data_IF_941733140193
#
_entry.id   IF_941733140193
#
_cell.length_a   1.000
_cell.length_b   1.000
_cell.length_c   1.000
_cell.angle_alpha   90.00
_cell.angle_beta   90.00
_cell.angle_gamma   90.00
#
_symmetry.space_group_name_H-M   'P 1'
#
loop_
_entity.id
_entity.type
_entity.pdbx_description
1 polymer ?
#
# COMPACT_ATOMS: atom_id res chain seq x y z
N UNK A 1 -8.97 17.78 -17.64
CA UNK A 1 -7.63 17.99 -16.96
C UNK A 1 -7.28 17.28 -15.46
N UNK A 2 -7.27 15.90 -15.87
CA UNK A 2 -7.02 14.93 -14.70
C UNK A 2 -5.57 15.64 -14.05
N UNK A 3 -5.48 16.12 -12.80
CA UNK A 3 -4.77 16.97 -12.44
C UNK A 3 -4.47 15.33 -11.23
N UNK A 4 -3.85 14.43 -11.63
CA UNK A 4 -3.31 13.21 -11.21
C UNK A 4 -1.46 13.71 -10.61
N UNK A 5 -1.79 14.87 -9.91
CA UNK A 5 -0.62 15.25 -9.20
C UNK A 5 0.54 14.12 -8.01
N UNK A 6 1.23 13.54 -9.59
CA UNK A 6 2.73 13.28 -8.75
C UNK A 6 2.94 12.36 -7.43
N UNK A 7 1.59 11.98 -6.28
CA UNK A 7 1.95 11.39 -5.85
C UNK A 7 0.92 9.81 -5.21
N UNK A 8 1.26 9.04 -5.32
CA UNK A 8 0.41 7.90 -4.79
C UNK A 8 -0.68 8.34 -3.95
N UNK A 9 -2.03 7.99 -4.37
CA UNK A 9 -2.78 8.26 -3.60
C UNK A 9 -3.25 7.27 -2.26
N UNK A 10 -3.87 7.60 -1.44
CA UNK A 10 -3.97 6.74 0.54
C UNK A 10 -4.56 5.55 -0.35
N UNK A 11 -5.42 5.43 -1.09
CA UNK A 11 -6.20 4.14 -1.76
C UNK A 11 -4.99 3.37 -2.80
N UNK A 12 -4.05 3.95 -3.66
CA UNK A 12 -2.76 3.52 -4.24
C UNK A 12 -2.30 2.52 -3.33
N UNK A 13 -1.64 3.42 -2.02
CA UNK A 13 -0.74 2.67 -0.99
C UNK A 13 -1.70 1.60 -0.66
N UNK A 14 -3.13 1.49 -0.36
CA UNK A 14 -3.21 0.56 0.63
C UNK A 14 -3.76 -0.97 -0.49
N UNK A 15 -3.57 -0.41 -1.86
CA UNK A 15 -4.28 -1.75 -2.81
C UNK A 15 -2.69 -1.94 -2.80
N UNK A 16 -1.44 -1.12 -3.15
CA UNK A 16 0.05 -1.82 -3.46
C UNK A 16 0.53 -2.95 -1.95
N UNK A 17 0.22 -2.52 -0.51
CA UNK A 17 0.23 -3.01 0.32
C UNK A 17 -0.35 -4.76 0.34
N UNK A 18 -1.75 -4.16 -0.08
CA UNK A 18 -2.63 -5.72 0.11
C UNK A 18 -2.30 -6.86 -1.57
N UNK A 19 -1.57 -6.08 -2.31
CA UNK A 19 -0.88 -6.96 -3.35
C UNK A 19 0.36 -7.60 -3.20
N UNK A 20 1.29 -6.92 -2.07
CA UNK A 20 1.98 -7.27 -2.17
C UNK A 20 1.65 -8.34 -1.07
N UNK A 21 0.99 -8.50 0.32
CA UNK A 21 0.51 -9.49 0.74
C UNK A 21 0.32 -10.66 0.34
N UNK A 22 -1.04 -10.83 -0.96
CA UNK A 22 -1.23 -11.54 -1.32
C UNK A 22 -0.37 -12.50 -2.13
N UNK A 23 0.83 -11.82 -2.95
CA UNK A 23 2.04 -12.47 -3.44
C UNK A 23 2.98 -12.55 -2.73
N UNK A 24 2.24 -12.38 -1.61
CA UNK A 24 3.52 -12.83 -0.28
C UNK A 24 5.31 -12.67 -0.13
N UNK A 25 5.30 -11.00 -0.71
CA UNK A 25 6.03 -10.23 -1.05
C UNK A 25 6.65 -9.62 0.38
N UNK A 26 7.37 -9.60 0.67
CA UNK A 26 8.60 -8.60 1.60
C UNK A 26 7.95 -7.48 2.36
N UNK A 27 6.87 -6.72 3.17
CA UNK A 27 6.72 -5.27 3.51
C UNK A 27 7.52 -4.53 2.83
N UNK A 28 7.18 -3.13 2.21
CA UNK A 28 8.02 -2.47 1.67
C UNK A 28 7.79 -1.54 1.88
N UNK A 29 7.49 -0.49 2.74
CA UNK A 29 6.77 0.45 2.82
C UNK A 29 7.40 1.74 2.20
N UNK A 30 6.60 3.21 1.66
CA UNK A 30 7.35 4.26 0.89
C UNK A 30 8.24 5.24 2.15
N UNK A 31 9.33 5.13 1.97
CA UNK A 31 10.19 5.84 3.14
C UNK A 31 9.87 7.29 3.42
N UNK A 32 9.46 7.77 2.51
CA UNK A 32 9.36 9.65 2.07
C UNK A 32 8.24 10.09 2.46
N UNK A 33 7.08 9.33 2.62
CA UNK A 33 5.91 9.42 2.56
C UNK A 33 4.97 8.73 3.76
N UNK A 34 5.34 9.39 4.78
CA UNK A 34 4.44 8.57 6.30
C UNK A 34 3.08 8.05 6.21
N UNK A 35 2.69 9.22 5.54
CA UNK A 35 0.96 8.65 5.11
C UNK A 35 0.93 7.58 4.36
N UNK A 36 1.76 7.67 3.62
CA UNK A 36 1.84 6.48 1.94
C UNK A 36 1.89 5.33 2.69
N UNK A 37 3.19 5.40 3.47
CA UNK A 37 3.94 4.07 4.45
C UNK A 37 2.83 3.53 5.35
N UNK A 38 1.60 4.70 6.00
CA UNK A 38 0.90 3.95 7.09
C UNK A 38 -0.29 3.11 6.49
N UNK A 39 -0.59 3.89 4.82
CA UNK A 39 -1.65 3.20 4.39
C UNK A 39 -1.16 2.06 3.53
N UNK A 40 0.17 1.97 3.34
CA UNK A 40 0.48 0.47 2.56
C UNK A 40 0.61 -0.53 3.75
N UNK A 41 0.82 -0.13 4.88
CA UNK A 41 1.12 -1.39 5.96
C UNK A 41 -0.54 -1.62 6.07
N UNK A 42 -1.38 -0.94 6.55
CA UNK A 42 -2.92 -0.85 6.64
C UNK A 42 -3.45 -2.49 5.55
N UNK A 43 -3.37 -2.00 4.20
CA UNK A 43 -3.28 -2.73 3.25
C UNK A 43 -2.59 -4.29 3.14
N UNK A 44 -1.50 -4.08 3.32
CA UNK A 44 -0.75 -5.30 3.34
C UNK A 44 -1.15 -6.30 4.92
N UNK A 45 -1.53 -5.41 5.84
CA UNK A 45 -2.33 -6.54 6.83
C UNK A 45 -3.21 -7.36 6.46
N UNK A 46 -4.14 -6.43 5.81
CA UNK A 46 -5.55 -7.12 5.16
C UNK A 46 -5.77 -8.34 4.29
N UNK A 47 -3.98 -7.60 3.75
CA UNK A 47 -3.88 -9.04 2.64
C UNK A 47 -3.63 -10.13 3.11
N UNK A 48 -2.70 -10.21 4.59
CA UNK A 48 -2.60 -11.15 5.04
C UNK A 48 -3.34 -12.35 5.76
N UNK A 49 -4.50 -11.75 6.56
CA UNK A 49 -5.31 -11.84 7.07
C UNK A 49 -6.38 -13.14 5.77
N UNK A 50 -6.15 -12.59 4.75
CA UNK A 50 -6.88 -13.31 3.87
C UNK A 50 -6.27 -14.45 3.05
N UNK A 51 -4.77 -14.90 3.15
CA UNK A 51 -4.22 -16.00 2.95
C UNK A 51 -3.76 -17.18 4.14
N UNK A 52 -4.17 -16.70 5.24
CA UNK A 52 -3.87 -17.33 6.48
C UNK A 52 -5.28 -18.28 6.47
#
# INVERSE_FOLDING_TARGET
>A
MDKSGSGMSDEDSVNLGKSDAWAGKPKAPPEHDTQAASMYELGYSEGEIKNG
#
